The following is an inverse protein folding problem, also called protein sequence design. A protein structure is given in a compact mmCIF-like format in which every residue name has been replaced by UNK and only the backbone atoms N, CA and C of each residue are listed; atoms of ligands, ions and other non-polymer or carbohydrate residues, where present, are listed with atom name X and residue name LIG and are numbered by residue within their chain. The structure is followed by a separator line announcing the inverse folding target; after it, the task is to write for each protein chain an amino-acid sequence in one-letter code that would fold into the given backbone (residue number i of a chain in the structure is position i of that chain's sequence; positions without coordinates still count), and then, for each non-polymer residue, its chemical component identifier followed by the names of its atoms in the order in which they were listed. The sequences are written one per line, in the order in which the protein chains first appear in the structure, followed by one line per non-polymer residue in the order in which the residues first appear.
data_IF_760791357730
#
_entry.id   IF_760791357730
#
_cell.length_a   1.000
_cell.length_b   1.000
_cell.length_c   1.000
_cell.angle_alpha   90.00
_cell.angle_beta   90.00
_cell.angle_gamma   90.00
#
_symmetry.space_group_name_H-M   'P 1'
#
loop_
_entity.id
_entity.type
_entity.pdbx_description
1 polymer ?
2 non-polymer ?
3 water ?
#
# COMPACT_ATOMS: atom_id res chain seq x y z
N UNK A 4 33.12 9.90 -17.26
CA UNK A 4 33.31 8.50 -17.76
C UNK A 4 32.13 7.52 -17.45
N UNK A 5 31.66 6.81 -18.48
CA UNK A 5 30.52 5.83 -18.41
C UNK A 5 30.59 4.65 -17.40
N UNK A 6 29.52 4.42 -16.61
CA UNK A 6 29.49 3.32 -15.61
C UNK A 6 28.21 2.49 -15.63
N UNK A 7 28.25 1.31 -15.04
CA UNK A 7 27.08 0.43 -14.89
C UNK A 7 26.65 0.56 -13.45
N UNK A 8 25.40 0.95 -13.19
CA UNK A 8 24.98 1.26 -11.81
C UNK A 8 23.52 0.82 -11.62
N UNK A 9 23.16 0.46 -10.38
CA UNK A 9 21.72 0.06 -10.07
C UNK A 9 20.98 1.41 -9.94
N UNK A 10 19.98 1.62 -10.79
CA UNK A 10 19.16 2.81 -10.79
C UNK A 10 17.69 2.40 -10.66
N UNK A 11 16.88 3.34 -10.15
CA UNK A 11 15.41 3.28 -10.38
C UNK A 11 15.12 4.30 -11.44
N UNK A 12 14.41 3.87 -12.45
CA UNK A 12 14.12 4.66 -13.64
C UNK A 12 12.62 4.88 -13.81
N UNK A 13 12.20 6.12 -14.03
CA UNK A 13 10.80 6.55 -14.03
C UNK A 13 10.50 7.17 -15.39
N UNK A 14 9.38 6.74 -15.99
CA UNK A 14 8.83 7.39 -17.12
C UNK A 14 7.41 7.78 -16.90
N UNK A 15 6.99 8.88 -17.44
CA UNK A 15 5.55 9.21 -17.41
C UNK A 15 5.11 9.89 -18.66
N UNK A 16 3.80 9.86 -18.92
CA UNK A 16 3.27 10.73 -19.95
C UNK A 16 1.84 11.12 -19.57
N UNK A 17 1.26 12.06 -20.33
CA UNK A 17 -0.14 12.45 -20.07
C UNK A 17 -1.10 11.82 -21.07
N UNK A 18 -1.98 10.92 -20.61
CA UNK A 18 -2.99 10.36 -21.53
C UNK A 18 -3.99 11.44 -21.83
N UNK A 19 -4.30 11.58 -23.11
CA UNK A 19 -5.19 12.65 -23.53
C UNK A 19 -4.44 13.82 -24.16
N UNK A 20 -3.14 13.96 -23.89
CA UNK A 20 -2.40 15.12 -24.38
C UNK A 20 -2.32 15.20 -25.90
N UNK A 21 -2.10 14.07 -26.55
CA UNK A 21 -1.93 14.16 -28.02
C UNK A 21 -3.19 14.72 -28.69
N UNK A 22 -4.36 14.30 -28.20
CA UNK A 22 -5.68 14.77 -28.68
C UNK A 22 -5.74 16.28 -28.45
N UNK A 23 -5.39 16.67 -27.23
CA UNK A 23 -5.37 18.10 -26.87
C UNK A 23 -4.45 18.93 -27.79
N UNK A 24 -3.34 18.33 -28.21
CA UNK A 24 -2.40 19.09 -29.05
C UNK A 24 -2.93 19.36 -30.46
N UNK A 25 -3.94 18.60 -30.86
CA UNK A 25 -4.62 18.77 -32.16
C UNK A 25 -5.86 19.72 -32.07
N UNK A 26 -6.08 20.40 -30.96
CA UNK A 26 -7.25 21.29 -30.89
C UNK A 26 -7.05 22.60 -30.11
N UNK A 27 -5.98 22.68 -29.34
CA UNK A 27 -5.59 23.92 -28.65
C UNK A 27 -4.80 24.85 -29.55
N UNK A 28 -5.05 26.15 -29.48
CA UNK A 28 -4.15 27.15 -30.05
C UNK A 28 -2.71 26.82 -29.63
N UNK A 29 -1.75 27.03 -30.52
CA UNK A 29 -0.35 26.71 -30.22
C UNK A 29 0.16 27.42 -28.96
N UNK A 30 -0.30 28.65 -28.72
CA UNK A 30 0.21 29.40 -27.57
C UNK A 30 -0.34 28.84 -26.22
N UNK A 31 -1.65 28.54 -26.17
CA UNK A 31 -2.27 27.90 -25.01
C UNK A 31 -1.65 26.51 -24.79
N UNK A 32 -1.45 25.75 -25.88
CA UNK A 32 -0.75 24.43 -25.77
C UNK A 32 0.66 24.53 -25.19
N UNK A 33 1.48 25.47 -25.69
CA UNK A 33 2.76 25.76 -25.18
C UNK A 33 2.71 26.10 -23.69
N UNK A 34 1.81 27.02 -23.30
CA UNK A 34 1.77 27.36 -21.90
C UNK A 34 1.33 26.15 -21.01
N UNK A 35 0.36 25.39 -21.43
CA UNK A 35 -0.11 24.21 -20.67
C UNK A 35 0.99 23.15 -20.59
N UNK A 36 1.61 22.79 -21.72
CA UNK A 36 2.73 21.82 -21.61
C UNK A 36 3.87 22.38 -20.73
N UNK A 37 4.35 23.64 -20.92
CA UNK A 37 5.46 24.11 -20.19
C UNK A 37 5.16 24.23 -18.66
N UNK A 38 3.93 24.63 -18.34
CA UNK A 38 3.48 24.70 -16.93
C UNK A 38 3.60 23.30 -16.30
N UNK A 39 3.07 22.34 -17.02
CA UNK A 39 3.14 20.92 -16.58
C UNK A 39 4.57 20.46 -16.41
N UNK A 40 5.42 20.68 -17.44
CA UNK A 40 6.78 20.21 -17.32
C UNK A 40 7.55 20.94 -16.20
N UNK A 41 7.27 22.25 -16.00
CA UNK A 41 7.93 22.99 -14.95
C UNK A 41 7.49 22.45 -13.56
N UNK A 42 6.19 22.15 -13.46
CA UNK A 42 5.68 21.62 -12.15
C UNK A 42 6.23 20.25 -11.87
N UNK A 43 6.30 19.43 -12.94
CA UNK A 43 6.92 18.09 -12.74
C UNK A 43 8.39 18.17 -12.40
N UNK A 44 9.14 19.09 -13.04
CA UNK A 44 10.50 19.29 -12.71
C UNK A 44 10.72 19.68 -11.23
N UNK A 45 9.90 20.57 -10.70
CA UNK A 45 10.02 20.92 -9.34
C UNK A 45 9.80 19.73 -8.39
N UNK A 46 8.79 18.89 -8.70
CA UNK A 46 8.63 17.69 -7.88
C UNK A 46 9.79 16.68 -7.96
N UNK A 47 10.34 16.45 -9.16
CA UNK A 47 11.48 15.59 -9.28
C UNK A 47 12.67 16.15 -8.50
N UNK A 48 12.90 17.49 -8.56
CA UNK A 48 14.03 18.05 -7.75
C UNK A 48 13.82 17.81 -6.23
N UNK A 49 12.57 18.03 -5.76
CA UNK A 49 12.25 17.87 -4.35
C UNK A 49 12.57 16.43 -3.83
N UNK A 50 12.28 15.43 -4.70
CA UNK A 50 12.51 14.11 -4.35
C UNK A 50 13.90 13.55 -4.63
N UNK A 51 14.71 14.44 -5.16
CA UNK A 51 16.14 14.04 -5.30
C UNK A 51 16.38 13.32 -6.65
N UNK A 52 15.51 13.45 -7.66
CA UNK A 52 15.71 12.69 -8.90
C UNK A 52 16.61 13.45 -9.86
N UNK A 53 17.15 12.72 -10.78
CA UNK A 53 17.89 13.33 -11.86
C UNK A 53 17.03 13.36 -13.08
N UNK A 54 16.68 14.54 -13.50
CA UNK A 54 15.84 14.74 -14.66
C UNK A 54 16.66 14.49 -15.90
N UNK A 55 16.18 13.56 -16.72
CA UNK A 55 17.01 13.20 -17.86
C UNK A 55 16.63 14.03 -19.02
N UNK A 56 15.38 13.99 -19.39
CA UNK A 56 14.92 14.74 -20.55
C UNK A 56 13.42 14.69 -20.55
N UNK A 57 12.89 15.60 -21.35
CA UNK A 57 11.53 15.58 -21.72
C UNK A 57 11.46 15.30 -23.22
N UNK A 58 10.47 14.50 -23.59
CA UNK A 58 10.17 14.25 -24.98
C UNK A 58 8.71 14.59 -25.18
N UNK A 59 8.39 15.78 -25.66
CA UNK A 59 7.04 16.31 -25.58
C UNK A 59 6.51 16.31 -24.10
N UNK A 60 5.42 15.56 -23.85
CA UNK A 60 4.87 15.47 -22.47
C UNK A 60 5.47 14.30 -21.73
N UNK A 61 6.29 13.50 -22.39
CA UNK A 61 6.96 12.41 -21.69
C UNK A 61 8.13 12.86 -20.79
N UNK A 62 8.14 12.48 -19.52
CA UNK A 62 9.18 12.84 -18.59
C UNK A 62 9.98 11.61 -18.17
N UNK A 63 11.32 11.64 -18.16
CA UNK A 63 12.18 10.57 -17.76
C UNK A 63 13.04 11.07 -16.61
N UNK A 64 13.04 10.38 -15.49
CA UNK A 64 13.80 10.74 -14.27
C UNK A 64 14.47 9.50 -13.79
N UNK A 65 15.71 9.59 -13.30
CA UNK A 65 16.29 8.44 -12.68
C UNK A 65 16.87 8.71 -11.32
N UNK A 66 17.00 7.67 -10.53
CA UNK A 66 17.56 7.78 -9.17
C UNK A 66 18.67 6.77 -8.99
N UNK A 67 19.73 7.18 -8.36
CA UNK A 67 20.89 6.31 -8.07
C UNK A 67 22.16 6.90 -8.72
N UNK A 68 22.02 7.92 -9.52
CA UNK A 68 23.19 8.56 -10.15
C UNK A 68 22.72 9.98 -10.43
N UNK A 69 23.62 11.03 -10.30
CA UNK A 69 25.01 10.90 -9.90
C UNK A 69 25.27 10.56 -8.45
N UNK A 70 24.27 10.74 -7.57
CA UNK A 70 24.41 10.34 -6.21
C UNK A 70 23.38 9.25 -5.94
N UNK A 71 23.49 8.63 -4.80
CA UNK A 71 22.60 7.56 -4.36
C UNK A 71 22.38 7.59 -2.88
N UNK A 72 21.13 7.29 -2.48
CA UNK A 72 20.78 6.93 -1.09
C UNK A 72 20.83 5.41 -0.75
N UNK A 73 21.32 4.58 -1.69
CA UNK A 73 21.22 3.12 -1.63
C UNK A 73 19.94 2.70 -2.33
N UNK A 74 19.91 1.45 -2.75
CA UNK A 74 18.93 0.99 -3.76
C UNK A 74 17.53 1.16 -3.18
N UNK A 75 17.33 0.86 -1.90
CA UNK A 75 15.96 0.93 -1.34
C UNK A 75 15.47 2.36 -1.26
N UNK A 76 16.23 3.28 -0.69
CA UNK A 76 15.78 4.67 -0.64
C UNK A 76 15.68 5.32 -2.00
N UNK A 77 16.49 4.90 -2.96
CA UNK A 77 16.38 5.46 -4.31
C UNK A 77 15.01 5.04 -4.91
N UNK A 78 14.69 3.79 -4.72
CA UNK A 78 13.38 3.28 -5.23
C UNK A 78 12.22 3.90 -4.49
N UNK A 79 12.28 3.96 -3.15
CA UNK A 79 11.22 4.63 -2.43
C UNK A 79 11.08 6.10 -2.93
N UNK A 80 12.23 6.80 -3.13
CA UNK A 80 12.13 8.16 -3.59
C UNK A 80 11.44 8.32 -4.98
N UNK A 81 11.80 7.37 -5.90
CA UNK A 81 11.23 7.47 -7.24
C UNK A 81 9.70 7.22 -7.12
N UNK A 82 9.29 6.18 -6.42
CA UNK A 82 7.82 5.90 -6.40
C UNK A 82 7.07 6.97 -5.64
N UNK A 83 7.66 7.49 -4.56
CA UNK A 83 7.03 8.57 -3.78
C UNK A 83 6.91 9.78 -4.64
N UNK A 84 7.91 10.08 -5.50
CA UNK A 84 7.80 11.18 -6.45
C UNK A 84 6.61 10.95 -7.37
N UNK A 85 6.46 9.72 -7.86
CA UNK A 85 5.31 9.46 -8.73
C UNK A 85 3.97 9.63 -8.03
N UNK A 86 3.87 9.19 -6.77
CA UNK A 86 2.66 9.39 -5.97
C UNK A 86 2.32 10.90 -5.90
N UNK A 87 3.41 11.66 -5.60
CA UNK A 87 3.23 13.06 -5.50
C UNK A 87 2.84 13.74 -6.78
N UNK A 88 3.39 13.34 -7.94
CA UNK A 88 3.01 13.88 -9.21
C UNK A 88 1.57 13.56 -9.51
N UNK A 89 1.14 12.35 -9.21
CA UNK A 89 -0.27 11.98 -9.51
C UNK A 89 -1.19 12.86 -8.65
N UNK A 90 -0.80 13.14 -7.38
CA UNK A 90 -1.63 14.04 -6.56
C UNK A 90 -1.62 15.43 -7.14
N UNK A 91 -0.49 15.90 -7.62
CA UNK A 91 -0.44 17.28 -8.10
C UNK A 91 -1.19 17.43 -9.40
N UNK A 92 -1.33 16.36 -10.16
CA UNK A 92 -2.13 16.42 -11.34
C UNK A 92 -3.56 16.78 -11.08
N UNK A 93 -4.05 16.43 -9.89
CA UNK A 93 -5.46 16.85 -9.56
C UNK A 93 -5.53 18.37 -9.47
N UNK A 94 -4.51 18.95 -8.87
CA UNK A 94 -4.45 20.41 -8.77
C UNK A 94 -4.34 21.02 -10.17
N UNK A 95 -3.42 20.49 -11.01
CA UNK A 95 -3.27 21.07 -12.31
C UNK A 95 -4.55 20.97 -13.11
N UNK A 96 -5.22 19.82 -13.04
CA UNK A 96 -6.49 19.65 -13.78
C UNK A 96 -7.51 20.72 -13.35
N UNK A 97 -7.55 21.01 -12.05
CA UNK A 97 -8.54 22.02 -11.54
C UNK A 97 -8.16 23.39 -12.14
N UNK A 98 -6.89 23.68 -12.18
CA UNK A 98 -6.46 24.92 -12.80
C UNK A 98 -6.82 24.95 -14.27
N UNK A 99 -6.55 23.86 -14.99
CA UNK A 99 -6.87 23.79 -16.40
C UNK A 99 -8.37 23.87 -16.71
N UNK A 100 -9.16 23.24 -15.86
CA UNK A 100 -10.60 23.22 -16.06
C UNK A 100 -11.10 24.68 -15.97
N UNK A 101 -10.44 25.47 -15.12
CA UNK A 101 -10.79 26.90 -14.98
C UNK A 101 -10.41 27.75 -16.19
N UNK A 102 -9.52 27.27 -17.07
CA UNK A 102 -9.26 27.96 -18.32
C UNK A 102 -10.17 27.42 -19.39
N UNK A 103 -11.09 26.54 -19.01
CA UNK A 103 -12.01 25.96 -19.98
C UNK A 103 -11.50 24.77 -20.77
N UNK A 104 -10.48 24.11 -20.22
CA UNK A 104 -9.97 22.87 -20.77
C UNK A 104 -10.71 21.84 -20.00
N UNK A 105 -11.48 21.03 -20.71
CA UNK A 105 -12.42 20.15 -20.04
C UNK A 105 -12.09 18.70 -20.33
N UNK A 106 -11.34 18.49 -21.42
CA UNK A 106 -11.07 17.15 -21.93
C UNK A 106 -10.19 16.43 -20.90
N UNK A 107 -10.43 15.13 -20.73
CA UNK A 107 -9.70 14.55 -19.61
C UNK A 107 -8.18 14.34 -19.94
N UNK A 108 -7.37 14.60 -18.92
CA UNK A 108 -5.90 14.50 -19.05
C UNK A 108 -5.45 13.80 -17.78
N UNK A 109 -4.70 12.71 -17.93
CA UNK A 109 -4.29 11.97 -16.73
C UNK A 109 -2.91 11.41 -16.91
N UNK A 110 -2.15 11.45 -15.83
CA UNK A 110 -0.78 10.96 -15.90
C UNK A 110 -0.77 9.47 -15.77
N UNK A 111 0.15 8.85 -16.49
CA UNK A 111 0.51 7.46 -16.23
C UNK A 111 1.99 7.31 -16.12
N UNK A 112 2.40 6.27 -15.38
CA UNK A 112 3.79 6.11 -15.01
C UNK A 112 4.25 4.68 -15.00
N UNK A 113 5.53 4.47 -15.32
CA UNK A 113 6.16 3.17 -15.27
C UNK A 113 7.48 3.30 -14.52
N UNK A 114 7.83 2.36 -13.66
CA UNK A 114 9.06 2.49 -12.83
C UNK A 114 9.67 1.14 -12.80
N UNK A 115 11.01 1.05 -12.98
CA UNK A 115 11.69 -0.20 -12.84
C UNK A 115 13.00 0.06 -12.19
N UNK A 116 13.61 -0.89 -11.56
CA UNK A 116 14.92 -0.79 -10.90
C UNK A 116 15.80 -1.91 -11.42
N UNK A 117 17.03 -1.56 -11.78
CA UNK A 117 18.02 -2.58 -12.23
C UNK A 117 19.26 -1.87 -12.72
N UNK A 118 20.26 -2.69 -13.11
CA UNK A 118 21.52 -2.12 -13.58
C UNK A 118 21.42 -1.51 -14.90
N UNK A 119 21.91 -0.27 -15.02
CA UNK A 119 21.85 0.53 -16.22
C UNK A 119 23.23 1.10 -16.55
N UNK A 120 23.45 1.46 -17.79
CA UNK A 120 24.74 2.14 -18.19
C UNK A 120 24.48 3.62 -18.23
N UNK A 121 25.32 4.39 -17.53
CA UNK A 121 25.14 5.85 -17.47
C UNK A 121 26.38 6.58 -17.97
N UNK A 122 26.19 7.60 -18.74
CA UNK A 122 27.40 8.20 -19.39
C UNK A 122 27.03 9.35 -20.23
N UNK A 123 28.04 9.90 -20.95
CA UNK A 123 27.76 10.95 -21.86
C UNK A 123 27.68 10.36 -23.25
N UNK A 124 26.50 10.54 -23.86
CA UNK A 124 26.22 9.92 -25.18
C UNK A 124 25.76 10.95 -26.14
N UNK A 125 26.15 10.82 -27.43
CA UNK A 125 25.75 11.71 -28.44
C UNK A 125 26.77 11.97 -29.55
N UNK A 126 26.42 12.94 -30.37
CA UNK A 126 27.27 13.46 -31.43
C UNK A 126 28.07 14.63 -30.87
N UNK A 127 29.11 15.04 -31.60
CA UNK A 127 30.12 15.99 -31.03
C UNK A 127 29.60 17.35 -30.63
N UNK A 128 28.65 17.92 -31.39
CA UNK A 128 28.04 19.15 -30.93
C UNK A 128 26.68 18.92 -30.23
N UNK A 129 26.41 17.68 -29.80
CA UNK A 129 25.06 17.30 -29.29
C UNK A 129 25.18 16.09 -28.36
N UNK A 130 25.71 16.40 -27.18
CA UNK A 130 26.07 15.41 -26.19
C UNK A 130 25.16 15.54 -24.94
N UNK A 131 24.77 14.40 -24.35
CA UNK A 131 24.01 14.45 -23.12
C UNK A 131 24.38 13.36 -22.13
N UNK A 132 24.28 13.72 -20.85
CA UNK A 132 24.50 12.75 -19.79
C UNK A 132 23.20 12.01 -19.56
N UNK A 133 23.18 10.69 -19.76
CA UNK A 133 21.88 9.96 -19.82
C UNK A 133 22.15 8.48 -19.58
N UNK A 134 21.13 7.61 -19.73
CA UNK A 134 21.26 6.21 -19.36
C UNK A 134 20.65 5.39 -20.47
N UNK A 135 21.18 4.18 -20.59
CA UNK A 135 20.69 3.20 -21.56
C UNK A 135 20.71 1.79 -20.96
N UNK A 136 19.97 0.85 -21.58
CA UNK A 136 20.04 -0.52 -21.17
C UNK A 136 18.65 -1.13 -21.14
N UNK A 137 18.60 -2.45 -21.14
CA UNK A 137 17.32 -3.18 -21.02
C UNK A 137 16.43 -2.71 -19.88
N UNK A 138 17.02 -2.34 -18.76
CA UNK A 138 16.28 -1.96 -17.56
C UNK A 138 15.69 -0.58 -17.75
N UNK A 139 16.33 0.27 -18.55
CA UNK A 139 15.73 1.51 -18.93
C UNK A 139 14.51 1.26 -19.86
N UNK A 140 14.68 0.38 -20.84
CA UNK A 140 13.60 0.10 -21.76
C UNK A 140 12.44 -0.55 -21.00
N UNK A 141 12.72 -1.32 -19.97
CA UNK A 141 11.58 -2.01 -19.20
C UNK A 141 10.72 -0.94 -18.50
N UNK A 142 11.34 0.14 -17.95
CA UNK A 142 10.55 1.24 -17.37
C UNK A 142 9.65 1.89 -18.39
N UNK A 143 10.18 2.14 -19.58
CA UNK A 143 9.43 2.69 -20.68
C UNK A 143 8.25 1.77 -21.09
N UNK A 144 8.55 0.49 -21.13
CA UNK A 144 7.46 -0.45 -21.50
C UNK A 144 6.40 -0.52 -20.44
N UNK A 145 6.76 -0.41 -19.18
CA UNK A 145 5.72 -0.39 -18.14
C UNK A 145 4.87 0.86 -18.29
N UNK A 146 5.50 2.01 -18.61
CA UNK A 146 4.74 3.19 -18.77
C UNK A 146 3.75 2.98 -19.95
N UNK A 147 4.21 2.32 -21.00
CA UNK A 147 3.35 2.18 -22.23
C UNK A 147 2.15 1.29 -21.88
N UNK A 148 2.35 0.38 -20.95
CA UNK A 148 1.31 -0.61 -20.56
C UNK A 148 0.38 -0.06 -19.52
N UNK A 149 0.77 1.00 -18.84
CA UNK A 149 -0.01 1.50 -17.73
C UNK A 149 -1.26 2.19 -18.27
N UNK A 150 -2.26 2.15 -17.44
CA UNK A 150 -3.52 2.84 -17.69
C UNK A 150 -3.49 4.29 -17.17
N UNK A 151 -4.35 5.17 -17.69
CA UNK A 151 -4.43 6.48 -17.11
C UNK A 151 -4.62 6.45 -15.60
N UNK A 152 -3.77 7.21 -14.91
CA UNK A 152 -3.87 7.28 -13.48
C UNK A 152 -3.13 6.24 -12.69
N UNK A 153 -2.43 5.38 -13.38
CA UNK A 153 -1.80 4.20 -12.73
C UNK A 153 -0.29 4.42 -12.69
N UNK A 154 0.31 3.91 -11.62
CA UNK A 154 1.73 3.82 -11.53
C UNK A 154 2.02 2.33 -11.52
N UNK A 155 2.70 1.90 -12.54
CA UNK A 155 3.06 0.47 -12.65
C UNK A 155 4.51 0.26 -12.34
N UNK A 156 4.91 -0.71 -11.52
CA UNK A 156 6.29 -0.95 -11.20
C UNK A 156 6.60 -2.44 -11.41
N UNK A 157 7.84 -2.75 -11.58
CA UNK A 157 8.31 -4.16 -11.71
C UNK A 157 8.50 -4.75 -10.35
N UNK A 158 8.71 -6.07 -10.36
CA UNK A 158 8.97 -6.79 -9.14
C UNK A 158 10.24 -6.38 -8.41
N UNK A 159 11.32 -6.08 -9.16
CA UNK A 159 12.51 -5.58 -8.51
C UNK A 159 12.18 -4.29 -7.71
N UNK A 160 11.42 -3.37 -8.30
CA UNK A 160 11.11 -2.16 -7.56
C UNK A 160 10.26 -2.51 -6.37
N UNK A 161 9.19 -3.28 -6.60
CA UNK A 161 8.30 -3.71 -5.49
C UNK A 161 9.08 -4.28 -4.37
N UNK A 162 10.05 -5.17 -4.67
CA UNK A 162 10.89 -5.82 -3.61
C UNK A 162 11.58 -4.84 -2.67
N UNK A 163 11.98 -3.69 -3.22
CA UNK A 163 12.62 -2.65 -2.51
C UNK A 163 11.70 -1.77 -1.70
N UNK A 164 10.44 -1.56 -2.15
CA UNK A 164 9.60 -0.54 -1.55
C UNK A 164 8.48 -1.19 -0.68
N UNK A 165 8.34 -2.53 -0.76
CA UNK A 165 7.07 -3.14 -0.23
C UNK A 165 6.78 -2.91 1.22
N UNK A 166 7.76 -2.69 2.09
CA UNK A 166 7.46 -2.45 3.50
C UNK A 166 6.97 -1.07 3.78
N UNK A 167 7.16 -0.12 2.85
CA UNK A 167 6.77 1.25 3.09
C UNK A 167 5.77 1.87 2.08
N UNK A 168 5.59 1.24 0.92
CA UNK A 168 4.65 1.74 -0.04
C UNK A 168 3.68 0.60 -0.37
N UNK A 169 2.41 0.96 -0.39
CA UNK A 169 1.35 -0.03 -0.60
C UNK A 169 1.16 -0.32 -2.10
N UNK A 170 1.14 -1.60 -2.47
CA UNK A 170 1.11 -2.02 -3.88
C UNK A 170 0.01 -3.11 -4.02
N UNK A 171 -0.35 -3.37 -5.26
CA UNK A 171 -1.28 -4.47 -5.59
C UNK A 171 -0.79 -5.16 -6.83
N UNK A 172 -0.67 -6.49 -6.76
CA UNK A 172 -0.34 -7.32 -7.93
C UNK A 172 -1.27 -7.10 -9.12
N UNK A 173 -0.66 -6.82 -10.28
CA UNK A 173 -1.49 -6.60 -11.48
C UNK A 173 -1.15 -7.64 -12.55
N UNK A 174 -0.72 -8.77 -12.04
CA UNK A 174 -0.38 -9.90 -12.99
C UNK A 174 0.99 -9.71 -13.68
N UNK A 175 1.02 -10.20 -14.93
CA UNK A 175 2.24 -10.18 -15.71
C UNK A 175 1.78 -9.77 -17.12
N UNK A 176 2.58 -8.96 -17.74
CA UNK A 176 2.26 -8.46 -19.04
C UNK A 176 3.31 -8.88 -20.08
N UNK A 177 2.77 -8.85 -21.31
CA UNK A 177 3.52 -8.98 -22.57
C UNK A 177 4.28 -7.70 -22.85
N UNK A 178 5.61 -7.74 -22.73
CA UNK A 178 6.45 -6.55 -23.03
C UNK A 178 7.36 -6.85 -24.22
N UNK A 179 7.21 -6.05 -25.29
CA UNK A 179 8.00 -6.31 -26.52
C UNK A 179 9.49 -6.11 -26.17
N UNK A 180 10.31 -7.08 -26.58
CA UNK A 180 11.72 -7.13 -26.15
C UNK A 180 11.88 -7.98 -24.89
N UNK A 181 10.79 -8.58 -24.45
CA UNK A 181 10.86 -9.40 -23.25
C UNK A 181 10.11 -10.70 -23.53
N UNK A 182 10.84 -11.80 -23.42
CA UNK A 182 10.34 -13.11 -23.85
C UNK A 182 9.42 -13.60 -22.74
N UNK A 183 9.87 -13.32 -21.51
CA UNK A 183 9.38 -13.98 -20.31
C UNK A 183 8.39 -12.99 -19.70
N UNK A 184 7.47 -13.51 -18.86
CA UNK A 184 6.56 -12.41 -18.56
C UNK A 184 7.09 -11.71 -17.34
N UNK A 185 6.98 -10.36 -17.31
CA UNK A 185 7.35 -9.65 -16.12
C UNK A 185 6.14 -9.27 -15.20
N UNK A 186 6.48 -9.56 -13.99
CA UNK A 186 5.60 -9.38 -12.85
C UNK A 186 5.43 -7.88 -12.67
N UNK A 187 4.22 -7.44 -12.54
CA UNK A 187 3.92 -5.95 -12.37
C UNK A 187 3.01 -5.69 -11.20
N UNK A 188 3.08 -4.49 -10.62
CA UNK A 188 2.21 -4.06 -9.52
C UNK A 188 1.76 -2.65 -9.67
N UNK A 189 0.59 -2.32 -9.19
CA UNK A 189 0.06 -0.95 -9.15
C UNK A 189 0.48 -0.39 -7.79
N UNK A 190 0.84 0.91 -7.76
CA UNK A 190 1.13 1.59 -6.53
C UNK A 190 -0.11 2.36 -6.07
N UNK A 191 -0.46 2.15 -4.81
CA UNK A 191 -1.71 2.65 -4.24
C UNK A 191 -1.34 3.63 -3.10
N UNK A 192 -1.94 4.79 -3.11
CA UNK A 192 -1.62 5.78 -2.10
C UNK A 192 -2.07 5.31 -0.79
N UNK A 193 -1.34 5.60 0.26
CA UNK A 193 -1.71 5.18 1.59
C UNK A 193 -1.24 6.18 2.63
N UNK A 194 -1.53 5.82 3.90
CA UNK A 194 -1.43 6.90 4.89
C UNK A 194 0.01 7.33 5.04
N UNK A 195 0.98 6.46 4.85
CA UNK A 195 2.35 6.76 5.25
C UNK A 195 3.15 7.31 4.08
N UNK A 196 2.50 7.80 3.04
CA UNK A 196 3.30 8.29 1.94
C UNK A 196 4.19 9.47 2.25
N UNK A 197 5.35 9.49 1.60
CA UNK A 197 6.34 10.56 1.88
C UNK A 197 6.05 11.77 1.01
N UNK A 198 5.81 12.92 1.64
CA UNK A 198 5.75 14.07 0.82
C UNK A 198 5.89 15.36 1.53
N UNK B 3 -12.53 16.05 24.48
CA UNK B 3 -12.99 14.63 24.59
C UNK B 3 -14.48 14.45 24.82
N UNK B 4 -15.32 14.87 23.91
CA UNK B 4 -16.70 14.42 23.95
C UNK B 4 -16.76 12.93 23.53
N UNK B 5 -17.43 12.10 24.31
CA UNK B 5 -17.64 10.73 23.83
C UNK B 5 -18.58 10.76 22.63
N UNK B 6 -18.25 9.96 21.58
CA UNK B 6 -19.07 9.94 20.40
C UNK B 6 -19.26 8.53 19.97
N UNK B 7 -20.42 8.30 19.38
CA UNK B 7 -20.69 7.10 18.65
C UNK B 7 -20.21 7.35 17.25
N UNK B 8 -19.45 6.37 16.74
CA UNK B 8 -18.88 6.46 15.40
C UNK B 8 -18.85 5.11 14.74
N UNK B 9 -18.94 5.08 13.41
CA UNK B 9 -18.92 3.79 12.68
C UNK B 9 -17.47 3.44 12.51
N UNK B 10 -17.11 2.30 13.11
CA UNK B 10 -15.74 1.78 13.02
C UNK B 10 -15.75 0.41 12.41
N UNK B 11 -14.61 0.03 11.87
CA UNK B 11 -14.29 -1.40 11.66
C UNK B 11 -13.29 -1.80 12.80
N UNK B 12 -13.67 -2.88 13.43
CA UNK B 12 -12.96 -3.34 14.66
C UNK B 12 -12.39 -4.75 14.35
N UNK B 13 -11.13 -4.88 14.73
CA UNK B 13 -10.33 -6.09 14.40
C UNK B 13 -9.80 -6.64 15.69
N UNK B 14 -9.93 -7.97 15.83
CA UNK B 14 -9.29 -8.69 16.93
C UNK B 14 -8.60 -9.85 16.39
N UNK B 15 -7.43 -10.16 16.97
CA UNK B 15 -6.76 -11.41 16.57
C UNK B 15 -6.06 -12.01 17.78
N UNK B 16 -5.80 -13.33 17.66
CA UNK B 16 -4.91 -14.02 18.67
C UNK B 16 -4.15 -15.12 17.97
N UNK B 17 -3.15 -15.65 18.66
CA UNK B 17 -2.41 -16.77 18.08
C UNK B 17 -2.79 -18.11 18.67
N UNK B 18 -3.42 -18.93 17.85
CA UNK B 18 -3.79 -20.29 18.30
C UNK B 18 -2.49 -21.06 18.49
N UNK B 19 -2.40 -21.73 19.64
CA UNK B 19 -1.16 -22.43 19.99
C UNK B 19 -0.41 -21.67 21.04
N UNK B 20 -0.63 -20.36 21.16
CA UNK B 20 0.27 -19.58 21.97
C UNK B 20 0.08 -19.85 23.48
N UNK B 21 -1.11 -20.15 23.93
CA UNK B 21 -1.26 -20.39 25.39
C UNK B 21 -0.47 -21.68 25.75
N UNK B 22 -0.56 -22.69 24.90
CA UNK B 22 0.21 -23.92 25.22
C UNK B 22 1.70 -23.62 25.17
N UNK B 23 2.08 -22.90 24.14
CA UNK B 23 3.42 -22.53 23.98
C UNK B 23 3.93 -21.81 25.23
N UNK B 24 3.08 -20.99 25.82
CA UNK B 24 3.52 -20.17 26.92
C UNK B 24 3.72 -21.04 28.19
N UNK B 25 3.13 -22.22 28.22
CA UNK B 25 3.26 -23.13 29.36
C UNK B 25 4.56 -23.98 29.26
N UNK B 26 5.12 -24.07 28.05
CA UNK B 26 6.19 -25.03 27.72
C UNK B 26 7.52 -24.33 27.52
N UNK B 27 7.47 -23.13 26.97
CA UNK B 27 8.65 -22.49 26.44
C UNK B 27 9.35 -21.69 27.54
N UNK B 28 10.66 -21.83 27.64
CA UNK B 28 11.39 -21.03 28.61
C UNK B 28 11.06 -19.53 28.57
N UNK B 29 11.13 -18.89 29.73
CA UNK B 29 10.63 -17.51 29.89
C UNK B 29 11.18 -16.41 28.97
N UNK B 30 12.53 -16.37 28.83
CA UNK B 30 13.18 -15.44 27.92
C UNK B 30 12.74 -15.69 26.45
N UNK B 31 12.66 -16.95 26.01
CA UNK B 31 12.41 -17.30 24.64
C UNK B 31 10.94 -16.91 24.42
N UNK B 32 10.08 -17.21 25.36
CA UNK B 32 8.63 -16.82 25.20
C UNK B 32 8.48 -15.29 25.09
N UNK B 33 9.14 -14.60 25.98
CA UNK B 33 9.13 -13.18 25.99
C UNK B 33 9.61 -12.55 24.64
N UNK B 34 10.74 -13.02 24.13
CA UNK B 34 11.18 -12.45 22.87
C UNK B 34 10.25 -12.84 21.72
N UNK B 35 9.67 -14.03 21.73
CA UNK B 35 8.78 -14.45 20.66
C UNK B 35 7.52 -13.54 20.69
N UNK B 36 6.94 -13.35 21.87
CA UNK B 36 5.70 -12.56 21.91
C UNK B 36 5.99 -11.10 21.55
N UNK B 37 7.07 -10.47 22.09
CA UNK B 37 7.37 -9.15 21.76
C UNK B 37 7.72 -8.95 20.28
N UNK B 38 8.47 -9.90 19.70
CA UNK B 38 8.76 -9.91 18.23
C UNK B 38 7.38 -9.84 17.46
N UNK B 39 6.50 -10.75 17.79
CA UNK B 39 5.13 -10.80 17.13
C UNK B 39 4.45 -9.49 17.28
N UNK B 40 4.35 -8.96 18.51
CA UNK B 40 3.56 -7.71 18.72
C UNK B 40 4.22 -6.54 18.01
N UNK B 41 5.56 -6.52 17.95
CA UNK B 41 6.15 -5.43 17.26
C UNK B 41 5.91 -5.50 15.73
N UNK B 42 6.01 -6.69 15.14
CA UNK B 42 5.75 -6.85 13.71
C UNK B 42 4.27 -6.52 13.40
N UNK B 43 3.37 -6.96 14.29
CA UNK B 43 1.90 -6.64 14.07
C UNK B 43 1.67 -5.16 14.13
N UNK B 44 2.35 -4.46 15.07
CA UNK B 44 2.17 -3.02 15.18
C UNK B 44 2.67 -2.31 13.91
N UNK B 45 3.80 -2.75 13.34
CA UNK B 45 4.28 -2.13 12.08
C UNK B 45 3.23 -2.32 10.91
N UNK B 46 2.61 -3.54 10.91
CA UNK B 46 1.63 -3.78 9.85
C UNK B 46 0.39 -2.89 10.09
N UNK B 47 -0.10 -2.77 11.34
CA UNK B 47 -1.25 -1.88 11.63
C UNK B 47 -0.92 -0.45 11.20
N UNK B 48 0.32 0.04 11.47
CA UNK B 48 0.69 1.41 11.08
C UNK B 48 0.63 1.55 9.58
N UNK B 49 1.13 0.52 8.88
CA UNK B 49 1.12 0.56 7.43
C UNK B 49 -0.29 0.77 6.87
N UNK B 50 -1.30 0.03 7.42
CA UNK B 50 -2.64 0.18 6.90
C UNK B 50 -3.48 1.23 7.54
N UNK B 51 -2.89 1.97 8.50
CA UNK B 51 -3.57 3.11 9.08
C UNK B 51 -4.52 2.79 10.19
N UNK B 52 -4.30 1.65 10.88
CA UNK B 52 -5.18 1.33 11.95
C UNK B 52 -4.73 1.91 13.30
N UNK B 53 -5.69 2.10 14.13
CA UNK B 53 -5.44 2.58 15.51
C UNK B 53 -5.27 1.37 16.41
N UNK B 54 -4.09 1.19 16.96
CA UNK B 54 -3.82 0.02 17.83
C UNK B 54 -4.35 0.35 19.20
N UNK B 55 -5.27 -0.45 19.68
CA UNK B 55 -5.97 -0.05 20.91
C UNK B 55 -5.17 -0.52 22.01
N UNK B 56 -4.96 -1.83 22.02
CA UNK B 56 -4.21 -2.44 23.07
C UNK B 56 -3.85 -3.84 22.66
N UNK B 57 -2.90 -4.35 23.41
CA UNK B 57 -2.54 -5.76 23.43
C UNK B 57 -2.96 -6.32 24.77
N UNK B 58 -3.51 -7.52 24.74
CA UNK B 58 -3.85 -8.33 25.91
C UNK B 58 -3.10 -9.69 25.71
N UNK B 59 -1.88 -9.78 26.18
CA UNK B 59 -1.03 -10.95 25.80
C UNK B 59 -0.82 -11.01 24.31
N UNK B 60 -1.27 -12.09 23.65
CA UNK B 60 -1.07 -12.26 22.22
C UNK B 60 -2.29 -11.67 21.50
N UNK B 61 -3.30 -11.24 22.24
CA UNK B 61 -4.50 -10.68 21.58
C UNK B 61 -4.28 -9.22 21.13
N UNK B 62 -4.53 -8.90 19.87
CA UNK B 62 -4.30 -7.59 19.30
C UNK B 62 -5.69 -7.03 18.95
N UNK B 63 -5.92 -5.81 19.35
CA UNK B 63 -7.19 -5.10 19.02
C UNK B 63 -6.80 -3.82 18.28
N UNK B 64 -7.35 -3.68 17.09
CA UNK B 64 -7.06 -2.52 16.19
C UNK B 64 -8.42 -2.00 15.70
N UNK B 65 -8.57 -0.69 15.57
CA UNK B 65 -9.83 -0.20 14.96
C UNK B 65 -9.54 0.86 13.88
N UNK B 66 -10.52 0.98 12.99
CA UNK B 66 -10.34 1.92 11.85
C UNK B 66 -11.62 2.74 11.91
N UNK B 67 -11.44 4.04 11.62
CA UNK B 67 -12.56 5.02 11.56
C UNK B 67 -12.43 6.11 12.61
N UNK B 68 -11.48 6.02 13.50
CA UNK B 68 -11.27 7.06 14.54
C UNK B 68 -9.85 6.86 14.98
N UNK B 69 -9.14 7.95 15.31
CA UNK B 69 -9.51 9.35 15.25
C UNK B 69 -9.77 9.95 13.87
N UNK B 70 -9.24 9.33 12.81
CA UNK B 70 -9.42 9.76 11.46
C UNK B 70 -10.21 8.68 10.72
N UNK B 71 -10.77 9.04 9.58
CA UNK B 71 -11.50 8.10 8.78
C UNK B 71 -11.26 8.33 7.32
N UNK B 72 -11.28 7.28 6.52
CA UNK B 72 -11.31 7.45 5.04
C UNK B 72 -12.67 7.12 4.49
N UNK B 73 -13.70 7.14 5.33
CA UNK B 73 -15.02 6.71 4.97
C UNK B 73 -15.16 5.23 5.31
N UNK B 74 -16.38 4.79 5.51
CA UNK B 74 -16.65 3.43 6.02
C UNK B 74 -16.09 2.36 5.13
N UNK B 75 -16.25 2.46 3.80
CA UNK B 75 -15.76 1.43 2.93
C UNK B 75 -14.24 1.31 2.97
N UNK B 76 -13.55 2.40 2.84
CA UNK B 76 -12.12 2.31 2.78
C UNK B 76 -11.61 1.87 4.13
N UNK B 77 -12.29 2.23 5.21
CA UNK B 77 -11.82 1.84 6.59
C UNK B 77 -11.94 0.35 6.65
N UNK B 78 -13.02 -0.21 6.18
CA UNK B 78 -13.22 -1.67 6.29
C UNK B 78 -12.25 -2.39 5.35
N UNK B 79 -12.07 -1.93 4.10
CA UNK B 79 -11.05 -2.54 3.20
C UNK B 79 -9.65 -2.44 3.86
N UNK B 80 -9.29 -1.33 4.53
CA UNK B 80 -8.00 -1.29 5.20
C UNK B 80 -7.92 -2.32 6.30
N UNK B 81 -8.96 -2.47 7.10
CA UNK B 81 -8.90 -3.43 8.21
C UNK B 81 -8.74 -4.84 7.70
N UNK B 82 -9.58 -5.25 6.72
CA UNK B 82 -9.44 -6.60 6.27
C UNK B 82 -8.18 -6.83 5.51
N UNK B 83 -7.72 -5.90 4.68
CA UNK B 83 -6.37 -6.04 4.01
C UNK B 83 -5.25 -6.12 4.99
N UNK B 84 -5.36 -5.36 6.12
CA UNK B 84 -4.35 -5.50 7.21
C UNK B 84 -4.34 -6.94 7.73
N UNK B 85 -5.55 -7.49 7.91
CA UNK B 85 -5.68 -8.83 8.38
C UNK B 85 -5.07 -9.83 7.44
N UNK B 86 -5.35 -9.70 6.12
CA UNK B 86 -4.72 -10.53 5.11
C UNK B 86 -3.19 -10.50 5.17
N UNK B 87 -2.69 -9.27 5.33
CA UNK B 87 -1.23 -9.05 5.38
C UNK B 87 -0.65 -9.68 6.65
N UNK B 88 -1.33 -9.60 7.75
CA UNK B 88 -0.82 -10.20 9.00
C UNK B 88 -0.82 -11.70 8.89
N UNK B 89 -1.76 -12.33 8.21
CA UNK B 89 -1.82 -13.73 8.06
C UNK B 89 -0.65 -14.14 7.13
N UNK B 90 -0.31 -13.32 6.12
CA UNK B 90 0.83 -13.65 5.24
C UNK B 90 2.08 -13.52 6.02
N UNK B 91 2.15 -12.53 6.88
CA UNK B 91 3.44 -12.27 7.57
C UNK B 91 3.67 -13.37 8.62
N UNK B 92 2.61 -13.97 9.13
CA UNK B 92 2.68 -15.03 10.09
C UNK B 92 3.46 -16.22 9.47
N UNK B 93 3.39 -16.43 8.15
CA UNK B 93 4.21 -17.48 7.53
C UNK B 93 5.73 -17.12 7.64
N UNK B 94 6.08 -15.85 7.46
CA UNK B 94 7.47 -15.44 7.60
C UNK B 94 7.93 -15.64 9.01
N UNK B 95 7.11 -15.20 9.94
CA UNK B 95 7.47 -15.35 11.38
C UNK B 95 7.65 -16.81 11.79
N UNK B 96 6.81 -17.70 11.32
CA UNK B 96 6.83 -19.12 11.70
C UNK B 96 8.12 -19.77 11.21
N UNK B 97 8.52 -19.38 9.99
CA UNK B 97 9.78 -19.87 9.37
C UNK B 97 10.91 -19.49 10.27
N UNK B 98 10.93 -18.23 10.74
CA UNK B 98 12.00 -17.73 11.64
C UNK B 98 11.92 -18.47 12.97
N UNK B 99 10.72 -18.61 13.53
CA UNK B 99 10.66 -19.36 14.78
C UNK B 99 11.00 -20.87 14.63
N UNK B 100 10.62 -21.49 13.53
CA UNK B 100 10.94 -22.91 13.36
C UNK B 100 12.44 -23.09 13.30
N UNK B 101 13.12 -22.12 12.73
CA UNK B 101 14.56 -22.19 12.58
C UNK B 101 15.19 -22.02 13.95
N UNK B 102 14.58 -21.20 14.80
CA UNK B 102 15.10 -20.91 16.16
C UNK B 102 14.77 -22.06 17.13
N UNK B 103 14.25 -23.14 16.63
CA UNK B 103 13.92 -24.22 17.50
C UNK B 103 12.48 -24.38 17.90
N UNK B 104 11.60 -23.43 17.53
CA UNK B 104 10.17 -23.59 17.92
C UNK B 104 9.37 -24.49 16.95
N UNK B 105 8.78 -25.56 17.41
CA UNK B 105 8.09 -26.45 16.44
C UNK B 105 6.63 -26.68 16.81
N UNK B 106 6.18 -25.90 17.77
CA UNK B 106 4.81 -25.97 18.07
C UNK B 106 4.08 -25.17 17.01
N UNK B 107 2.97 -25.73 16.46
CA UNK B 107 2.15 -24.93 15.47
C UNK B 107 1.56 -23.70 16.11
N UNK B 108 1.74 -22.57 15.45
CA UNK B 108 1.18 -21.25 15.91
C UNK B 108 0.52 -20.61 14.69
N UNK B 109 -0.75 -20.30 14.80
CA UNK B 109 -1.42 -19.67 13.66
C UNK B 109 -2.39 -18.61 14.15
N UNK B 110 -2.43 -17.51 13.43
CA UNK B 110 -3.33 -16.41 13.79
C UNK B 110 -4.75 -16.70 13.37
N UNK B 111 -5.64 -16.17 14.19
CA UNK B 111 -7.05 -16.15 13.80
C UNK B 111 -7.54 -14.72 14.03
N UNK B 112 -8.59 -14.33 13.29
CA UNK B 112 -9.03 -12.94 13.34
C UNK B 112 -10.51 -12.88 13.17
N UNK B 113 -11.05 -11.90 13.81
CA UNK B 113 -12.45 -11.56 13.65
C UNK B 113 -12.58 -10.07 13.40
N UNK B 114 -13.50 -9.71 12.49
CA UNK B 114 -13.66 -8.32 12.12
C UNK B 114 -15.09 -7.98 11.98
N UNK B 115 -15.51 -6.86 12.57
CA UNK B 115 -16.92 -6.38 12.40
C UNK B 115 -16.92 -4.93 12.20
N UNK B 116 -18.01 -4.40 11.58
CA UNK B 116 -18.11 -2.97 11.40
C UNK B 116 -19.47 -2.52 11.95
N UNK B 117 -19.45 -1.46 12.69
CA UNK B 117 -20.73 -0.94 13.27
C UNK B 117 -20.45 0.23 14.14
N UNK B 118 -21.55 0.76 14.70
CA UNK B 118 -21.35 1.91 15.56
C UNK B 118 -20.85 1.54 16.94
N UNK B 119 -19.86 2.29 17.39
CA UNK B 119 -19.11 2.06 18.64
C UNK B 119 -19.00 3.34 19.39
N UNK B 120 -18.85 3.25 20.71
CA UNK B 120 -18.67 4.45 21.52
C UNK B 120 -17.23 4.61 21.77
N UNK B 121 -16.71 5.78 21.46
CA UNK B 121 -15.36 6.08 21.51
C UNK B 121 -15.08 7.24 22.48
N UNK B 122 -14.10 7.07 23.31
CA UNK B 122 -13.81 8.14 24.27
C UNK B 122 -12.76 7.77 25.26
N UNK B 123 -12.59 8.65 26.26
CA UNK B 123 -11.62 8.39 27.27
C UNK B 123 -12.31 7.75 28.50
N UNK B 124 -11.87 6.53 28.82
CA UNK B 124 -12.53 5.71 29.86
C UNK B 124 -11.51 5.24 30.82
N UNK B 125 -11.85 5.15 32.11
CA UNK B 125 -10.87 4.67 33.09
C UNK B 125 -11.06 5.29 34.46
N UNK B 126 -10.10 4.99 35.30
CA UNK B 126 -10.02 5.53 36.66
C UNK B 126 -9.11 6.77 36.54
N UNK B 127 -9.10 7.62 37.56
CA UNK B 127 -8.31 8.91 37.42
C UNK B 127 -6.82 8.79 37.17
N UNK B 128 -6.15 7.78 37.71
CA UNK B 128 -4.74 7.54 37.37
C UNK B 128 -4.53 6.37 36.40
N UNK B 129 -5.57 6.02 35.63
CA UNK B 129 -5.48 4.92 34.67
C UNK B 129 -6.57 5.18 33.59
N UNK B 130 -6.36 6.19 32.73
CA UNK B 130 -7.31 6.52 31.64
C UNK B 130 -6.75 6.03 30.31
N UNK B 131 -7.65 5.65 29.42
CA UNK B 131 -7.25 5.29 28.07
C UNK B 131 -8.31 5.68 27.02
N UNK B 132 -7.82 6.10 25.87
CA UNK B 132 -8.73 6.38 24.81
C UNK B 132 -9.00 5.05 24.12
N UNK B 133 -10.28 4.72 24.05
CA UNK B 133 -10.61 3.34 23.62
C UNK B 133 -12.07 3.30 23.19
N UNK B 134 -12.55 2.07 22.90
CA UNK B 134 -13.84 1.90 22.30
C UNK B 134 -14.62 0.80 23.05
N UNK B 135 -15.91 1.01 23.11
CA UNK B 135 -16.78 0.04 23.74
C UNK B 135 -18.04 -0.15 22.97
N UNK B 136 -18.78 -1.19 23.26
CA UNK B 136 -20.06 -1.42 22.63
C UNK B 136 -20.30 -2.84 22.15
N UNK B 137 -21.57 -3.12 21.90
CA UNK B 137 -21.97 -4.37 21.26
C UNK B 137 -21.23 -4.74 19.99
N UNK B 138 -20.85 -3.74 19.20
CA UNK B 138 -20.22 -4.00 17.90
C UNK B 138 -18.77 -4.33 18.10
N UNK B 139 -18.16 -3.82 19.18
CA UNK B 139 -16.85 -4.26 19.61
C UNK B 139 -16.85 -5.68 20.11
N UNK B 140 -17.85 -5.98 20.93
CA UNK B 140 -17.98 -7.35 21.44
C UNK B 140 -18.18 -8.33 20.27
N UNK B 141 -18.99 -7.95 19.26
CA UNK B 141 -19.24 -8.89 18.17
C UNK B 141 -17.90 -9.25 17.43
N UNK B 142 -16.99 -8.26 17.26
CA UNK B 142 -15.73 -8.55 16.62
C UNK B 142 -14.92 -9.53 17.43
N UNK B 143 -14.97 -9.36 18.74
CA UNK B 143 -14.37 -10.33 19.62
C UNK B 143 -15.04 -11.70 19.54
N UNK B 144 -16.35 -11.75 19.43
CA UNK B 144 -16.97 -13.07 19.37
C UNK B 144 -16.66 -13.76 18.05
N UNK B 145 -16.49 -12.99 16.96
CA UNK B 145 -16.05 -13.67 15.70
C UNK B 145 -14.68 -14.16 15.82
N UNK B 146 -13.80 -13.42 16.50
CA UNK B 146 -12.48 -13.92 16.69
C UNK B 146 -12.50 -15.23 17.45
N UNK B 147 -13.33 -15.27 18.49
CA UNK B 147 -13.38 -16.48 19.35
C UNK B 147 -13.93 -17.63 18.54
N UNK B 148 -14.79 -17.33 17.59
CA UNK B 148 -15.43 -18.39 16.75
C UNK B 148 -14.54 -18.88 15.61
N UNK B 149 -13.58 -18.05 15.18
CA UNK B 149 -12.75 -18.34 14.07
C UNK B 149 -11.79 -19.55 14.30
N UNK B 150 -11.46 -20.26 13.20
CA UNK B 150 -10.50 -21.35 13.29
C UNK B 150 -9.12 -20.83 13.07
N UNK B 151 -8.09 -21.55 13.54
CA UNK B 151 -6.71 -21.19 13.14
C UNK B 151 -6.63 -20.90 11.64
N UNK B 152 -5.98 -19.78 11.32
CA UNK B 152 -5.74 -19.41 9.93
C UNK B 152 -6.88 -18.68 9.22
N UNK B 153 -8.02 -18.54 9.90
CA UNK B 153 -9.22 -17.96 9.35
C UNK B 153 -9.39 -16.51 9.72
N UNK B 154 -9.90 -15.75 8.76
CA UNK B 154 -10.38 -14.40 9.01
C UNK B 154 -11.92 -14.41 8.84
N UNK B 155 -12.61 -14.25 9.93
CA UNK B 155 -14.08 -14.24 9.92
C UNK B 155 -14.58 -12.86 10.00
N UNK B 156 -15.50 -12.43 9.11
CA UNK B 156 -16.05 -11.10 9.17
C UNK B 156 -17.57 -11.17 9.20
N UNK B 157 -18.21 -10.14 9.63
CA UNK B 157 -19.69 -9.98 9.65
C UNK B 157 -20.20 -9.58 8.32
N UNK B 158 -21.53 -9.66 8.17
CA UNK B 158 -22.08 -9.15 6.94
C UNK B 158 -21.94 -7.65 6.74
N UNK B 159 -21.98 -6.82 7.81
CA UNK B 159 -21.78 -5.45 7.61
C UNK B 159 -20.36 -5.19 7.03
N UNK B 160 -19.33 -5.91 7.52
CA UNK B 160 -18.03 -5.67 6.93
C UNK B 160 -18.02 -6.19 5.50
N UNK B 161 -18.54 -7.37 5.29
CA UNK B 161 -18.61 -7.91 3.93
C UNK B 161 -19.27 -6.94 2.97
N UNK B 162 -20.38 -6.33 3.38
CA UNK B 162 -21.11 -5.47 2.44
C UNK B 162 -20.29 -4.27 2.01
N UNK B 163 -19.28 -3.90 2.79
CA UNK B 163 -18.38 -2.81 2.41
C UNK B 163 -17.15 -3.23 1.61
N UNK B 164 -16.70 -4.49 1.74
CA UNK B 164 -15.49 -4.89 1.04
C UNK B 164 -15.73 -5.77 -0.15
N UNK B 165 -17.00 -6.17 -0.38
CA UNK B 165 -17.30 -7.23 -1.35
C UNK B 165 -16.81 -6.97 -2.76
N UNK B 166 -16.77 -5.73 -3.23
CA UNK B 166 -16.31 -5.58 -4.61
C UNK B 166 -14.82 -5.84 -4.79
N UNK B 167 -14.08 -5.83 -3.68
CA UNK B 167 -12.65 -5.76 -3.78
C UNK B 167 -11.89 -6.92 -3.08
N UNK B 168 -12.52 -7.50 -2.09
CA UNK B 168 -11.86 -8.59 -1.38
C UNK B 168 -12.75 -9.83 -1.52
N UNK B 169 -12.09 -10.97 -1.79
CA UNK B 169 -12.90 -12.17 -2.03
C UNK B 169 -13.25 -12.86 -0.75
N UNK B 170 -14.44 -13.46 -0.66
CA UNK B 170 -14.94 -14.07 0.56
C UNK B 170 -15.70 -15.35 0.23
N UNK B 171 -15.93 -16.18 1.23
CA UNK B 171 -16.92 -17.30 1.11
C UNK B 171 -17.90 -17.14 2.26
N UNK B 172 -19.18 -17.26 1.94
CA UNK B 172 -20.22 -17.40 2.96
C UNK B 172 -19.98 -18.59 3.86
N UNK B 173 -19.88 -18.34 5.18
CA UNK B 173 -19.66 -19.42 6.12
C UNK B 173 -20.89 -19.61 7.01
N UNK B 174 -22.03 -19.26 6.49
CA UNK B 174 -23.28 -19.50 7.28
C UNK B 174 -23.48 -18.51 8.39
N UNK B 175 -24.13 -19.00 9.46
CA UNK B 175 -24.50 -18.15 10.56
C UNK B 175 -24.08 -18.89 11.84
N UNK B 176 -23.72 -18.15 12.84
CA UNK B 176 -23.20 -18.92 13.98
C UNK B 176 -23.87 -18.40 15.22
N UNK B 177 -23.89 -19.26 16.25
CA UNK B 177 -24.42 -18.90 17.58
C UNK B 177 -23.42 -18.07 18.36
N UNK B 178 -23.80 -16.82 18.66
CA UNK B 178 -22.84 -15.93 19.33
C UNK B 178 -23.39 -15.48 20.72
N UNK B 179 -22.63 -15.73 21.80
CA UNK B 179 -23.10 -15.28 23.14
C UNK B 179 -23.33 -13.79 23.12
N UNK B 180 -24.51 -13.39 23.59
CA UNK B 180 -24.91 -11.98 23.57
C UNK B 180 -25.74 -11.60 22.37
N UNK B 181 -25.90 -12.54 21.42
CA UNK B 181 -26.63 -12.19 20.23
C UNK B 181 -27.72 -13.19 20.09
N UNK B 182 -28.93 -12.66 20.17
CA UNK B 182 -30.13 -13.48 20.14
C UNK B 182 -30.27 -14.14 18.79
N UNK B 183 -29.97 -13.39 17.72
CA UNK B 183 -30.14 -13.88 16.33
C UNK B 183 -28.81 -14.49 15.94
N UNK B 184 -28.83 -15.63 15.17
CA UNK B 184 -27.62 -16.10 14.52
C UNK B 184 -26.97 -15.00 13.67
N UNK B 185 -25.64 -15.05 13.70
CA UNK B 185 -24.85 -14.03 13.01
C UNK B 185 -24.29 -14.52 11.65
N UNK B 186 -24.57 -13.74 10.65
CA UNK B 186 -24.14 -14.07 9.19
C UNK B 186 -22.69 -13.74 9.11
N UNK B 187 -21.94 -14.73 8.76
CA UNK B 187 -20.44 -14.58 8.69
C UNK B 187 -19.85 -15.06 7.36
N UNK B 188 -18.67 -14.51 7.04
CA UNK B 188 -17.88 -14.87 5.84
C UNK B 188 -16.43 -15.10 6.18
N UNK B 189 -15.78 -15.99 5.47
CA UNK B 189 -14.33 -16.15 5.50
C UNK B 189 -13.75 -15.28 4.43
N UNK B 190 -12.62 -14.61 4.77
CA UNK B 190 -11.85 -13.89 3.78
C UNK B 190 -10.75 -14.70 3.17
N UNK B 191 -10.70 -14.66 1.87
CA UNK B 191 -9.77 -15.52 1.13
C UNK B 191 -8.82 -14.63 0.35
N UNK B 192 -7.54 -14.97 0.44
CA UNK B 192 -6.57 -14.17 -0.32
C UNK B 192 -6.76 -14.28 -1.82
N UNK B 193 -6.47 -13.21 -2.56
CA UNK B 193 -6.55 -13.25 -3.97
C UNK B 193 -5.59 -12.29 -4.62
N UNK B 194 -5.48 -12.39 -5.94
CA UNK B 194 -4.46 -11.59 -6.69
C UNK B 194 -4.40 -10.16 -6.23
N UNK B 195 -5.51 -9.47 -6.10
CA UNK B 195 -5.48 -8.07 -6.00
C UNK B 195 -5.48 -7.58 -4.56
N UNK B 196 -4.97 -8.39 -3.64
CA UNK B 196 -4.94 -7.86 -2.30
C UNK B 196 -4.02 -6.69 -2.14
N UNK B 197 -4.42 -5.77 -1.24
CA UNK B 197 -3.63 -4.50 -1.09
C UNK B 197 -2.46 -4.76 -0.13
N UNK B 198 -1.24 -4.63 -0.65
CA UNK B 198 -0.06 -4.87 0.11
C UNK B 198 0.17 -6.33 0.36
X LIG C 1 1.86 -10.32 -2.11
X LIG C 1 2.21 -10.43 -3.49
X LIG C 1 1.26 -8.92 -2.04
X LIG C 1 -0.09 -9.19 -1.78
X LIG C 1 1.42 -8.29 -3.44
X LIG C 1 1.22 -6.89 -3.27
#
# INVERSE_FOLDING_TARGET
GRLETQRKKLTVFFSDIRGFTELSEELEAEALTDLLNNYLNEMSKIALKYGGTIDKFVGDCVMVFFGDPSTQGAKKDAVAAVSMGIAMRKHMKVLRQQWRAQGITKPLEIRMGINTGYCTVGNFGADTRMDYTIIGREVNLASRLESASEAGEILISHETYSLIKDVIMCRDKGQIAVKGFSRPVQIYQVVDSRRDLG
GRLETQRKKLTVFFSDIRGFTELSEELEAEALTDLLNNYLNEMSKIALKYGGTIDKFVGDCVMVFFGDPSTQGAKKDAVAAVSMGIAMRKHMKVLRQQWRAQGITKPLEIRMGINTGYCTVGNFGADTRMDYTIIGREVNLASRLESASEAGEILISHETYSLIKDVIMCRDKGQIAVKGFSRPVQIYQVVDSRRDLG
GOL C1 O1 C2 O2 C3 O3
#
